data_IF_553265214978
#
_entry.id   IF_553265214978
#
_cell.length_a   1.000
_cell.length_b   1.000
_cell.length_c   1.000
_cell.angle_alpha   90.00
_cell.angle_beta   90.00
_cell.angle_gamma   90.00
#
_symmetry.space_group_name_H-M   'P 1'
#
loop_
_entity.id
_entity.type
_entity.pdbx_description
1 polymer ?
#
# COMPACT_ATOMS: atom_id res chain seq x y z
N UNK A 1 4.50 28.48 23.18
CA UNK A 1 4.98 27.25 22.40
C UNK A 1 4.02 26.98 21.47
N UNK A 2 3.31 26.43 21.32
CA UNK A 2 2.49 25.56 20.79
C UNK A 2 3.36 25.17 19.43
N UNK A 3 3.58 23.50 19.53
CA UNK A 3 4.76 23.09 18.58
C UNK A 3 3.03 22.41 17.13
N UNK A 4 3.42 23.13 15.66
CA UNK A 4 2.56 23.02 15.04
C UNK A 4 2.37 21.39 14.64
N UNK A 5 1.08 21.07 14.86
CA UNK A 5 1.21 19.19 14.83
C UNK A 5 0.82 19.30 13.27
N UNK A 6 2.52 18.71 12.97
CA UNK A 6 2.69 18.43 11.48
C UNK A 6 1.48 16.90 10.90
N UNK A 7 0.54 16.85 9.85
CA UNK A 7 0.21 16.30 9.61
C UNK A 7 0.47 14.47 9.75
N UNK A 8 1.82 14.48 9.36
CA UNK A 8 3.04 13.19 9.23
C UNK A 8 4.02 13.44 10.23
N UNK A 9 4.19 12.50 11.02
CA UNK A 9 4.69 12.12 11.86
C UNK A 9 5.78 10.99 12.43
N UNK A 10 6.78 10.98 11.33
CA UNK A 10 7.73 9.54 11.52
C UNK A 10 8.98 9.65 11.96
N UNK A 11 9.68 9.52 13.30
CA UNK A 11 10.72 9.69 13.60
C UNK A 11 11.44 8.25 13.88
N UNK A 12 10.88 6.94 13.51
CA UNK A 12 11.59 5.92 14.17
C UNK A 12 10.55 4.78 13.04
N UNK A 13 11.27 3.88 12.30
CA UNK A 13 11.21 3.06 11.54
C UNK A 13 10.48 1.70 12.73
N UNK A 14 10.77 1.34 14.09
CA UNK A 14 10.37 0.38 14.78
C UNK A 14 9.64 0.82 15.85
N UNK A 15 8.83 2.27 15.92
CA UNK A 15 8.49 2.75 16.77
C UNK A 15 6.68 2.13 16.97
N UNK A 16 5.68 2.21 17.76
CA UNK A 16 4.72 2.31 18.27
C UNK A 16 3.65 2.55 16.31
N UNK A 17 3.12 2.22 15.28
CA UNK A 17 2.45 2.49 14.30
C UNK A 17 1.28 2.95 14.74
N UNK A 18 0.78 4.28 14.53
CA UNK A 18 0.30 5.11 14.65
C UNK A 18 -1.18 4.91 13.43
N UNK A 19 -0.63 5.41 12.52
CA UNK A 19 -1.23 5.53 10.90
C UNK A 19 -0.67 4.95 10.65
N UNK A 20 -1.47 4.22 9.25
CA UNK A 20 -0.86 3.13 7.81
C UNK A 20 -1.87 3.50 6.96
N UNK A 21 -0.84 4.37 5.53
CA UNK A 21 -1.77 3.97 3.79
C UNK A 21 -1.24 2.89 3.43
N UNK A 22 -2.08 2.00 3.01
CA UNK A 22 -1.64 1.04 1.93
C UNK A 22 -2.57 1.21 0.67
N UNK A 23 -2.02 1.01 -0.52
CA UNK A 23 -2.63 0.30 -1.51
C UNK A 23 -2.82 -1.02 -1.91
N UNK A 24 -4.25 -0.85 -2.14
CA UNK A 24 -4.64 -1.92 -2.76
C UNK A 24 -4.92 -2.62 -3.90
N UNK A 25 -4.04 -3.52 -4.27
CA UNK A 25 -3.98 -4.21 -5.94
C UNK A 25 -4.92 -3.53 -6.70
N UNK A 26 -5.11 -3.36 -8.15
CA UNK A 26 -6.08 -3.65 -8.62
C UNK A 26 -6.47 -3.84 -9.95
N UNK A 27 -7.50 -3.59 -10.96
CA UNK A 27 -6.67 -3.85 -12.59
C UNK A 27 -5.52 -3.49 -12.92
N UNK A 28 -4.55 -2.37 -12.49
CA UNK A 28 -3.24 -2.17 -12.67
C UNK A 28 -2.40 -2.86 -13.02
N UNK A 29 -2.78 -4.49 -12.41
CA UNK A 29 -1.92 -5.77 -12.19
C UNK A 29 -2.47 -6.72 -13.10
N UNK A 30 -3.57 -6.43 -13.84
CA UNK A 30 -4.27 -6.99 -14.93
C UNK A 30 -3.56 -6.53 -16.47
N UNK A 31 -3.58 -4.80 -16.63
CA UNK A 31 -3.07 -4.54 -17.52
C UNK A 31 -1.05 -5.03 -18.32
N UNK A 32 -0.63 -6.03 -17.14
CA UNK A 32 0.86 -5.87 -17.02
C UNK A 32 1.13 -7.13 -18.48
N UNK A 33 1.45 -6.19 -19.31
CA UNK A 33 1.96 -7.26 -20.29
C UNK A 33 3.64 -8.08 -20.52
N UNK A 34 4.16 -9.16 -20.88
CA UNK A 34 5.77 -9.25 -20.73
C UNK A 34 6.04 -8.16 -21.08
N UNK A 35 5.96 -7.42 -22.06
CA UNK A 35 7.30 -6.11 -22.66
C UNK A 35 7.16 -5.32 -21.58
N UNK A 36 6.08 -5.13 -20.44
CA UNK A 36 6.21 -3.44 -19.38
C UNK A 36 6.71 -4.91 -18.25
N UNK A 37 7.02 -6.11 -17.90
CA UNK A 37 6.87 -6.37 -16.71
C UNK A 37 8.28 -6.00 -16.15
N UNK A 38 9.10 -6.23 -17.26
CA UNK A 38 10.89 -6.19 -16.70
C UNK A 38 11.37 -4.67 -16.19
N UNK A 39 10.54 -3.83 -17.00
CA UNK A 39 10.96 -2.13 -16.66
C UNK A 39 10.25 -2.00 -14.95
N UNK A 40 9.07 -2.91 -14.56
CA UNK A 40 8.64 -2.63 -13.33
C UNK A 40 8.54 -4.16 -12.51
N UNK A 41 10.42 -4.58 -12.69
CA UNK A 41 10.67 -5.42 -11.64
C UNK A 41 9.77 -6.48 -11.11
N UNK A 42 8.95 -7.03 -12.14
CA UNK A 42 8.23 -8.29 -11.89
C UNK A 42 8.63 -9.43 -12.29
N UNK A 43 9.28 -9.92 -11.33
CA UNK A 43 10.04 -11.37 -11.47
C UNK A 43 8.79 -12.43 -11.86
N UNK A 44 7.43 -12.12 -12.02
CA UNK A 44 6.53 -13.28 -12.36
C UNK A 44 5.07 -12.82 -12.73
N UNK A 45 4.23 -13.51 -13.63
CA UNK A 45 3.02 -12.68 -13.39
C UNK A 45 2.32 -13.03 -11.95
N UNK A 46 1.81 -11.44 -12.10
CA UNK A 46 1.06 -11.20 -10.87
C UNK A 46 -0.59 -11.91 -11.32
N UNK A 47 -0.90 -13.04 -10.28
CA UNK A 47 -2.48 -13.10 -10.34
C UNK A 47 -3.41 -11.95 -9.50
N UNK A 48 -3.80 -11.48 -9.72
CA UNK A 48 -5.07 -9.97 -9.06
C UNK A 48 -5.45 -10.86 -7.93
N UNK A 49 -6.84 -11.61 -7.64
CA UNK A 49 -7.64 -12.14 -6.94
C UNK A 49 -6.43 -12.45 -5.84
N UNK A 50 -5.40 -13.19 -6.29
CA UNK A 50 -4.59 -13.88 -4.80
C UNK A 50 -4.18 -12.98 -4.28
N UNK A 51 -3.51 -11.60 -4.93
CA UNK A 51 -2.41 -10.21 -4.51
C UNK A 51 -3.56 -9.92 -3.78
N UNK A 52 -5.26 -9.93 -4.13
CA UNK A 52 -5.89 -9.00 -3.62
C UNK A 52 -6.43 -9.75 -1.52
N UNK A 53 -6.24 -10.71 -2.35
CA UNK A 53 -6.84 -12.03 -1.27
C UNK A 53 -5.28 -11.86 0.00
N UNK A 54 -4.19 -11.67 -0.41
CA UNK A 54 -3.37 -11.63 0.86
C UNK A 54 -3.04 -10.14 0.93
N UNK A 55 -3.19 -9.11 0.09
CA UNK A 55 -3.42 -7.49 0.62
C UNK A 55 -4.46 -7.54 1.75
N UNK A 56 -5.63 -8.15 1.66
CA UNK A 56 -7.00 -8.08 2.48
C UNK A 56 -6.48 -8.58 3.91
N UNK A 57 -5.60 -10.10 3.95
CA UNK A 57 -5.21 -10.38 5.43
C UNK A 57 -4.37 -9.84 5.53
N UNK A 58 -3.05 -8.98 4.83
CA UNK A 58 -2.38 -7.86 5.76
C UNK A 58 -2.67 -6.45 6.10
N UNK A 59 -4.04 -6.22 5.66
CA UNK A 59 -4.65 -4.62 5.72
C UNK A 59 -5.61 -5.61 7.11
N UNK A 60 -6.15 -6.41 7.07
CA UNK A 60 -7.08 -6.97 8.49
C UNK A 60 -5.53 -7.43 9.70
N UNK A 61 -4.51 -7.75 9.67
CA UNK A 61 -3.39 -7.97 10.28
C UNK A 61 -3.32 -6.86 10.92
N UNK A 62 -2.94 -5.34 10.40
CA UNK A 62 -2.49 -4.22 10.64
C UNK A 62 -3.98 -3.40 11.20
N UNK A 63 -5.41 -3.34 11.03
CA UNK A 63 -6.37 -2.91 11.24
C UNK A 63 -6.43 -2.96 12.96
N UNK A 64 -6.22 -4.28 13.42
CA UNK A 64 -6.50 -4.90 14.45
C UNK A 64 -5.01 -4.46 15.43
N UNK A 65 -4.21 -3.31 14.79
CA UNK A 65 -2.93 -3.36 15.83
C UNK A 65 -2.92 -1.82 16.15
N UNK A 66 -3.35 -0.98 14.64
CA UNK A 66 -2.88 0.14 14.29
C UNK A 66 -4.34 1.52 15.01
N UNK A 67 -4.02 2.52 15.01
CA UNK A 67 -4.87 3.72 15.19
C UNK A 67 -5.75 4.27 13.93
N UNK A 68 -5.52 4.44 13.54
CA UNK A 68 -6.38 5.00 11.80
C UNK A 68 -5.29 4.19 10.61
N UNK A 69 -6.54 3.82 9.54
CA UNK A 69 -6.52 2.83 8.91
C UNK A 69 -6.15 3.76 7.41
N UNK A 70 -5.72 3.86 6.30
CA UNK A 70 -6.46 4.42 5.32
C UNK A 70 -6.03 3.51 3.97
N UNK A 71 -7.00 3.38 3.79
CA UNK A 71 -6.63 2.67 1.81
C UNK A 71 -6.49 3.73 0.90
N UNK A 72 -5.73 4.09 0.47
CA UNK A 72 -5.44 5.10 -0.85
C UNK A 72 -6.12 4.53 -2.01
N UNK A 73 -7.03 5.45 -2.31
CA UNK A 73 -7.66 5.58 -3.89
C UNK A 73 -7.04 5.74 -5.10
N UNK A 74 -5.71 4.57 -5.84
CA UNK A 74 -5.42 5.31 -6.68
C UNK A 74 -4.74 6.42 -6.67
N UNK A 75 -3.14 6.12 -6.96
CA UNK A 75 -2.57 7.54 -7.04
C UNK A 75 -1.21 7.08 -8.03
N UNK A 76 -1.31 5.90 -8.79
CA UNK A 76 -0.68 4.99 -9.52
C UNK A 76 -1.74 5.65 -10.92
N UNK A 77 -1.45 5.68 -12.29
CA UNK A 77 -2.09 6.05 -13.47
C UNK A 77 -2.81 7.01 -13.67
N UNK A 78 -2.75 8.31 -13.44
CA UNK A 78 -2.89 9.54 -14.30
C UNK A 78 -1.98 10.23 -15.23
N UNK A 79 -0.64 9.80 -15.42
CA UNK A 79 0.05 10.26 -16.07
C UNK A 79 -0.40 9.60 -17.63
#
# INVERSE_FOLDING_TARGET
MLTEKSPIHVNSEIGRLKTVILHRPGKEIENLTPDIMGPLLFDDIPYLLLAQKEHDNFADTLRKKVLKFCISKGWLFKL
#
